data_IF_906905877292
#
_entry.id   IF_906905877292
#
_cell.length_a   1.000
_cell.length_b   1.000
_cell.length_c   1.000
_cell.angle_alpha   90.00
_cell.angle_beta   90.00
_cell.angle_gamma   90.00
#
_symmetry.space_group_name_H-M   'P 1'
#
loop_
_entity.id
_entity.type
_entity.pdbx_description
1 polymer ?
#
# COMPACT_ATOMS: atom_id res chain seq x y z
N UNK A 1 10.68 11.48 -0.27
CA UNK A 1 10.42 10.61 0.87
C UNK A 1 10.75 9.42 0.56
N UNK A 2 11.24 8.47 1.37
CA UNK A 2 11.38 7.00 1.02
C UNK A 2 9.48 6.29 1.59
N UNK A 3 9.55 5.40 0.33
CA UNK A 3 7.89 4.79 0.28
C UNK A 3 8.53 3.38 0.07
N UNK A 4 7.97 2.39 0.24
CA UNK A 4 7.71 1.09 -0.58
C UNK A 4 6.44 1.24 -1.39
N UNK A 5 6.98 1.02 -2.57
CA UNK A 5 5.96 0.86 -3.78
C UNK A 5 5.90 -0.05 -4.64
N UNK A 6 4.68 -0.40 -4.62
CA UNK A 6 4.37 -1.49 -5.36
C UNK A 6 3.88 -1.31 -6.84
N UNK A 7 4.34 -1.31 -7.86
CA UNK A 7 4.27 -1.24 -9.49
C UNK A 7 3.27 -2.12 -10.03
N UNK A 8 2.82 -1.35 -11.12
CA UNK A 8 1.89 -2.35 -12.36
C UNK A 8 3.06 -3.32 -13.15
N UNK A 9 3.80 -4.03 -12.61
CA UNK A 9 4.68 -4.91 -13.70
C UNK A 9 4.06 -6.62 -13.29
N UNK A 10 4.11 -6.94 -14.39
CA UNK A 10 2.64 -8.29 -15.01
C UNK A 10 4.11 -9.04 -15.06
N UNK A 11 5.23 -8.95 -15.48
CA UNK A 11 6.06 -10.32 -15.55
C UNK A 11 7.03 -10.59 -13.96
N UNK A 12 7.35 -9.21 -13.09
CA UNK A 12 7.05 -9.59 -11.83
C UNK A 12 6.54 -9.90 -10.66
N UNK A 13 5.86 -9.29 -11.14
CA UNK A 13 4.12 -10.27 -10.52
C UNK A 13 4.14 -11.69 -10.52
N UNK A 14 3.82 -12.00 -12.04
CA UNK A 14 4.04 -13.58 -12.48
C UNK A 14 5.69 -14.37 -11.41
N UNK A 15 6.78 -13.66 -11.40
CA UNK A 15 7.63 -13.96 -10.48
C UNK A 15 7.67 -14.27 -9.45
N UNK A 16 6.99 -12.97 -8.05
CA UNK A 16 6.36 -13.42 -7.27
C UNK A 16 5.87 -14.54 -6.78
N UNK A 17 4.96 -14.79 -6.93
CA UNK A 17 3.89 -15.64 -7.47
C UNK A 17 4.50 -17.08 -7.54
N UNK A 18 5.36 -17.09 -8.49
CA UNK A 18 6.24 -18.90 -8.58
C UNK A 18 7.21 -18.64 -7.12
N UNK A 19 7.89 -18.01 -6.85
CA UNK A 19 8.76 -17.72 -5.89
C UNK A 19 7.96 -18.21 -4.54
N UNK A 20 6.78 -17.18 -4.38
CA UNK A 20 6.08 -17.25 -3.02
C UNK A 20 5.12 -18.45 -2.78
N UNK A 21 4.87 -19.32 -3.90
CA UNK A 21 4.53 -20.32 -3.96
C UNK A 21 4.90 -21.55 -3.48
N UNK A 22 6.77 -21.30 -3.55
CA UNK A 22 7.63 -22.19 -3.11
C UNK A 22 8.01 -22.05 -1.61
N UNK A 23 8.30 -20.99 -1.28
CA UNK A 23 8.48 -20.41 0.27
C UNK A 23 7.63 -19.04 0.55
N UNK A 24 6.93 -18.78 1.41
CA UNK A 24 6.52 -17.38 2.03
C UNK A 24 7.44 -16.91 2.02
N UNK A 25 6.96 -14.91 1.51
CA UNK A 25 7.81 -14.02 1.33
C UNK A 25 8.79 -13.84 0.54
N UNK A 26 9.06 -15.04 -0.29
CA UNK A 26 10.16 -15.01 -1.58
C UNK A 26 9.93 -13.73 -2.51
N UNK A 27 8.43 -13.74 -2.96
CA UNK A 27 7.92 -12.52 -3.74
C UNK A 27 8.79 -11.57 -3.66
N UNK A 28 8.72 -11.09 -2.45
CA UNK A 28 9.72 -10.33 -2.25
C UNK A 28 10.56 -9.44 -2.72
N UNK A 29 11.75 -10.57 -3.48
CA UNK A 29 13.08 -10.42 -3.67
C UNK A 29 12.88 -10.38 -5.25
N UNK A 30 11.98 -10.34 -6.01
CA UNK A 30 11.52 -10.51 -7.18
C UNK A 30 10.43 -9.93 -8.11
N UNK A 31 9.62 -9.99 -6.89
CA UNK A 31 8.01 -8.78 -7.11
C UNK A 31 8.59 -7.47 -7.40
N UNK A 32 7.19 -6.74 -7.48
CA UNK A 32 7.16 -5.49 -8.09
C UNK A 32 7.37 -4.55 -7.06
N UNK A 33 7.46 -5.26 -5.80
CA UNK A 33 7.93 -4.11 -4.48
C UNK A 33 9.32 -3.67 -4.67
N UNK A 34 9.10 -2.20 -4.15
CA UNK A 34 10.89 -1.43 -3.86
C UNK A 34 10.58 -0.84 -3.39
N UNK A 35 12.08 -0.56 -2.58
CA UNK A 35 11.88 1.07 -2.17
C UNK A 35 12.38 1.87 -2.78
N UNK A 36 11.51 3.33 -2.71
CA UNK A 36 11.86 4.48 -3.23
C UNK A 36 12.02 5.66 -2.82
N UNK A 37 12.51 6.66 -3.74
CA UNK A 37 12.12 8.05 -3.10
C UNK A 37 10.90 8.33 -3.71
N UNK A 38 10.03 8.94 -3.73
CA UNK A 38 8.61 9.70 -3.87
C UNK A 38 8.19 10.87 -3.63
N UNK A 39 7.56 11.67 -4.38
CA UNK A 39 7.13 13.01 -3.80
C UNK A 39 5.98 12.73 -2.94
N UNK A 40 6.08 13.69 -1.95
CA UNK A 40 5.08 13.98 -0.58
C UNK A 40 3.27 14.01 -1.73
N UNK A 41 2.71 13.41 -1.52
CA UNK A 41 1.02 13.42 -2.01
C UNK A 41 0.62 14.46 -1.90
N UNK A 42 0.36 15.28 -2.50
CA UNK A 42 -0.70 16.21 -3.17
C UNK A 42 -2.24 16.27 -2.21
N UNK A 43 -2.92 16.93 -1.12
CA UNK A 43 -4.02 16.48 -1.00
C UNK A 43 -5.21 16.52 -2.12
N UNK A 44 -6.16 15.64 -1.97
CA UNK A 44 -7.18 15.33 -2.64
C UNK A 44 -8.16 16.35 -2.78
N UNK A 45 -8.11 16.83 -1.71
CA UNK A 45 -9.36 18.14 -1.39
C UNK A 45 -9.24 19.14 0.11
N UNK A 46 -9.95 19.91 0.06
CA UNK A 46 -9.99 20.89 1.68
C UNK A 46 -10.31 19.89 2.95
N UNK A 47 -10.99 19.08 2.96
CA UNK A 47 -11.13 18.41 3.43
C UNK A 47 -9.65 17.00 4.06
N UNK A 48 -9.19 16.73 3.50
CA UNK A 48 -7.93 16.03 3.98
C UNK A 48 -6.81 16.79 4.69
N UNK A 49 -6.10 15.96 5.43
CA UNK A 49 -5.02 16.27 6.21
C UNK A 49 -3.77 14.95 6.16
N UNK A 50 -2.94 15.68 6.49
CA UNK A 50 -1.47 14.88 6.22
C UNK A 50 -1.60 14.62 7.83
N UNK A 51 -1.17 12.72 7.59
CA UNK A 51 -0.99 12.03 9.19
C UNK A 51 0.33 11.74 9.07
N UNK A 52 1.34 11.79 9.87
CA UNK A 52 2.88 11.30 10.08
C UNK A 52 2.40 9.86 10.54
N UNK A 53 2.77 9.18 9.56
CA UNK A 53 3.33 7.33 10.26
C UNK A 53 3.98 7.46 11.22
N UNK A 54 3.67 6.81 12.60
CA UNK A 54 4.15 5.97 14.07
C UNK A 54 4.84 5.22 14.11
N UNK A 55 3.99 3.87 13.54
CA UNK A 55 3.93 2.29 13.10
C UNK A 55 2.68 2.39 12.18
N UNK A 56 3.33 1.16 11.48
CA UNK A 56 2.11 0.31 10.96
C UNK A 56 2.37 -1.24 10.54
N UNK A 57 1.15 -1.85 10.61
CA UNK A 57 0.84 -3.16 10.72
C UNK A 57 1.18 -3.90 9.66
N UNK A 58 1.74 -5.02 9.58
CA UNK A 58 1.61 -5.68 8.20
C UNK A 58 0.66 -7.11 8.34
N UNK A 59 -0.33 -7.18 7.31
CA UNK A 59 -1.41 -7.74 7.16
C UNK A 59 -1.20 -8.77 6.12
N UNK A 60 -1.80 -10.55 6.72
CA UNK A 60 -1.94 -11.56 5.22
C UNK A 60 -2.28 -10.68 4.27
N UNK A 61 -3.18 -9.43 4.45
CA UNK A 61 -3.52 -9.24 2.58
C UNK A 61 -2.25 -8.78 2.05
N UNK A 62 -1.19 -7.83 2.61
CA UNK A 62 -0.33 -7.36 2.46
C UNK A 62 1.58 -8.44 2.00
N UNK A 63 1.21 -9.43 2.72
CA UNK A 63 1.91 -10.38 2.03
C UNK A 63 1.06 -11.55 0.98
N UNK A 64 -0.12 -11.74 0.92
CA UNK A 64 -0.52 -11.86 -0.31
C UNK A 64 -0.61 -11.58 -1.61
N UNK A 65 -0.11 -9.91 -1.83
CA UNK A 65 0.16 -9.38 -2.54
C UNK A 65 1.98 -9.07 -2.87
N UNK A 66 2.45 -9.16 -2.08
CA UNK A 66 3.95 -8.97 -2.20
C UNK A 66 4.25 -10.42 -2.94
N UNK A 67 3.73 -11.54 -2.29
CA UNK A 67 3.98 -12.98 -2.89
C UNK A 67 2.59 -13.66 -4.07
N UNK A 68 2.59 -12.36 -4.75
CA UNK A 68 1.52 -12.91 -5.76
C UNK A 68 0.16 -13.84 -5.50
N UNK A 69 -0.14 -13.72 -5.03
CA UNK A 69 -1.43 -14.30 -4.16
C UNK A 69 -2.45 -13.40 -4.18
N UNK A 70 -2.49 -12.72 -4.43
CA UNK A 70 -3.80 -11.05 -4.09
C UNK A 70 -4.71 -11.85 -5.38
N UNK A 71 -5.64 -11.32 -5.36
CA UNK A 71 -6.97 -11.86 -6.03
C UNK A 71 -6.85 -10.73 -7.35
N UNK A 72 -6.55 -10.35 -8.53
CA UNK A 72 -6.72 -9.75 -9.22
C UNK A 72 -7.92 -9.22 -10.06
N UNK A 73 -8.95 -9.91 -9.04
CA UNK A 73 -10.32 -9.11 -9.26
C UNK A 73 -10.67 -7.63 -8.62
N UNK A 74 -9.90 -7.27 -7.81
CA UNK A 74 -9.88 -5.93 -7.16
C UNK A 74 -8.47 -4.82 -7.73
N UNK A 75 -7.82 -5.14 -9.01
CA UNK A 75 -7.42 -4.47 -9.85
C UNK A 75 -8.26 -3.08 -10.51
N UNK A 76 -9.33 -3.05 -11.11
CA UNK A 76 -9.98 -1.87 -11.60
C UNK A 76 -10.60 -0.93 -10.78
N UNK A 77 -10.05 -1.31 -8.78
CA UNK A 77 -10.33 -0.24 -7.98
C UNK A 77 -9.12 -0.16 -7.20
N UNK A 78 -8.20 -0.71 -7.36
CA UNK A 78 -6.50 -0.17 -7.10
C UNK A 78 -6.01 0.64 -8.30
N UNK A 79 -5.65 1.76 -7.73
CA UNK A 79 -4.25 2.56 -8.63
C UNK A 79 -3.01 1.98 -7.99
N UNK A 80 -2.20 1.88 -9.27
CA UNK A 80 -0.68 1.74 -9.37
C UNK A 80 -0.20 2.93 -10.26
N UNK A 81 1.28 3.07 -9.86
CA UNK A 81 1.70 2.69 -8.00
C UNK A 81 0.81 2.77 -7.25
N UNK A 82 1.29 2.01 -6.15
CA UNK A 82 0.92 2.31 -4.93
C UNK A 82 1.97 2.33 -3.78
N UNK A 83 1.49 2.32 -2.55
CA UNK A 83 2.30 2.29 -1.36
C UNK A 83 1.26 1.61 -0.21
N UNK A 84 1.55 0.27 -0.44
CA UNK A 84 1.06 -0.51 0.58
C UNK A 84 0.87 -0.71 2.18
N UNK A 85 -0.02 -0.63 2.95
CA UNK A 85 -0.68 -0.53 4.33
C UNK A 85 -1.53 0.17 4.59
N UNK A 86 -2.50 -0.48 5.50
CA UNK A 86 -3.64 -0.49 5.84
C UNK A 86 -3.90 0.03 7.58
N UNK A 87 -2.84 -1.07 7.96
CA UNK A 87 -3.08 -0.73 9.86
C UNK A 87 -1.76 0.07 10.52
N UNK A 88 -2.45 1.62 10.61
CA UNK A 88 -1.68 2.96 10.23
C UNK A 88 -1.94 3.27 11.90
N UNK A 89 -1.62 3.55 12.54
CA UNK A 89 -1.11 4.62 13.70
C UNK A 89 -0.26 5.58 13.57
N UNK A 90 -0.86 6.97 13.42
CA UNK A 90 -0.25 8.04 13.08
C UNK A 90 -0.28 9.54 14.17
N UNK A 91 0.47 10.90 13.63
CA UNK A 91 -0.18 11.90 14.25
C UNK A 91 -0.19 13.44 13.03
N UNK A 92 -1.25 13.47 13.94
CA UNK A 92 -1.50 15.42 13.03
C UNK A 92 -0.52 16.05 13.35
N UNK A 93 -0.58 17.28 12.77
CA UNK A 93 1.03 18.65 12.74
C UNK A 93 0.40 19.09 14.45
N UNK A 94 -1.09 19.25 14.98
CA UNK A 94 -0.92 19.26 16.18
C UNK A 94 -0.42 18.75 17.43
N UNK A 95 -0.10 16.93 17.16
CA UNK A 95 0.34 16.31 17.79
C UNK A 95 -1.11 14.94 18.17
N UNK A 96 -1.74 15.54 17.71
CA UNK A 96 -3.10 14.29 17.82
C UNK A 96 -2.79 13.33 17.29
N UNK A 97 -2.87 12.28 18.36
CA UNK A 97 -2.31 10.95 17.45
C UNK A 97 -4.01 10.02 16.63
N UNK A 98 -3.94 9.47 15.64
CA UNK A 98 -5.22 9.28 15.49
C UNK A 98 -4.15 7.78 14.85
N UNK A 99 -5.87 7.24 14.37
CA UNK A 99 -6.03 5.47 13.61
C UNK A 99 -6.39 5.74 12.26
N UNK A 100 -5.84 5.20 11.28
CA UNK A 100 -6.56 5.30 9.75
C UNK A 100 -7.35 4.05 9.89
N UNK A 101 -8.18 4.75 9.00
CA UNK A 101 -9.53 3.74 8.48
C UNK A 101 -9.21 3.66 7.44
N UNK A 102 -8.99 2.30 6.52
CA UNK A 102 -8.70 1.99 5.00
C UNK A 102 -9.47 2.51 4.24
N UNK A 103 -10.53 2.46 4.90
CA UNK A 103 -12.03 2.23 3.55
C UNK A 103 -12.48 3.42 3.23
N UNK A 104 -12.14 4.29 2.32
CA UNK A 104 -12.79 5.14 1.51
C UNK A 104 -14.17 5.14 1.17
N UNK A 105 -15.35 5.38 1.94
CA UNK A 105 -16.73 5.43 1.21
C UNK A 105 -16.76 6.86 0.03
N UNK A 106 -17.79 6.70 -0.24
CA UNK A 106 -18.52 7.66 -1.43
C UNK A 106 -18.20 9.27 -1.34
N UNK A 107 -18.67 9.64 0.15
CA UNK A 107 -18.71 10.70 0.25
C UNK A 107 -17.42 11.24 0.75
N UNK A 108 -15.82 10.39 1.13
CA UNK A 108 -14.48 10.69 1.64
C UNK A 108 -14.54 11.17 -0.01
N UNK A 109 -14.56 10.25 -0.93
CA UNK A 109 -14.31 10.11 -2.11
C UNK A 109 -14.88 11.36 -3.22
N UNK A 110 -15.44 11.81 -2.50
CA UNK A 110 -16.49 13.37 -3.24
C UNK A 110 -17.19 12.77 -4.78
N UNK A 111 -18.14 11.73 -4.38
CA UNK A 111 -18.72 10.88 -4.86
C UNK A 111 -20.16 10.60 -4.47
#
# INVERSE_FOLDING_TARGET
MKALVFERDVPRFAAAKVAGGLLPGRGVRVGPLQLDDVDPPELPGPDWVVVRPRLAGICGSDLATIDGASSRYFEPIVSFPFVPGHEVVGELDDGTRVVLEPVLGCVTRGI
#
